data_IF_546280737981
#
_entry.id   IF_546280737981
#
_cell.length_a   1.000
_cell.length_b   1.000
_cell.length_c   1.000
_cell.angle_alpha   90.00
_cell.angle_beta   90.00
_cell.angle_gamma   90.00
#
_symmetry.space_group_name_H-M   'P 1'
#
loop_
_entity.id
_entity.type
_entity.pdbx_description
1 polymer ?
#
# COMPACT_ATOMS: atom_id res chain seq x y z
N UNK A 1 -51.85 12.60 -17.21
CA UNK A 1 -50.27 12.38 -17.10
C UNK A 1 -49.65 13.20 -16.35
N UNK A 2 -48.98 13.79 -15.03
CA UNK A 2 -49.18 13.15 -13.86
C UNK A 2 -48.57 13.61 -12.67
N UNK A 3 -49.49 14.26 -11.93
CA UNK A 3 -48.78 15.27 -10.68
C UNK A 3 -48.12 14.46 -9.83
N UNK A 4 -48.37 12.79 -9.81
CA UNK A 4 -47.41 12.20 -9.57
C UNK A 4 -45.85 11.83 -10.26
N UNK A 5 -45.51 11.57 -11.39
CA UNK A 5 -44.45 11.83 -11.84
C UNK A 5 -42.94 13.43 -11.35
N UNK A 6 -43.91 13.97 -10.84
CA UNK A 6 -43.19 15.52 -10.29
C UNK A 6 -43.14 15.23 -8.64
N UNK A 7 -43.88 14.57 -8.15
CA UNK A 7 -43.81 14.12 -6.59
C UNK A 7 -42.52 12.74 -6.67
N UNK A 8 -42.16 12.08 -7.07
CA UNK A 8 -41.29 11.01 -7.09
C UNK A 8 -39.87 11.77 -7.79
N UNK A 9 -39.98 12.18 -8.56
CA UNK A 9 -38.86 13.60 -8.80
C UNK A 9 -38.35 14.46 -8.01
N UNK A 10 -38.87 15.13 -7.36
CA UNK A 10 -38.55 15.66 -5.96
C UNK A 10 -38.23 15.04 -5.03
N UNK A 11 -39.08 14.02 -4.75
CA UNK A 11 -38.46 12.55 -3.79
C UNK A 11 -36.82 12.15 -3.94
N UNK A 12 -36.80 11.84 -5.06
CA UNK A 12 -35.46 11.39 -6.08
C UNK A 12 -34.27 12.36 -5.84
N UNK A 13 -34.92 14.18 -5.75
CA UNK A 13 -33.92 15.07 -5.28
C UNK A 13 -33.47 14.84 -4.16
N UNK A 14 -34.83 15.18 -2.91
CA UNK A 14 -34.29 15.42 -2.24
C UNK A 14 -33.80 14.09 -0.94
N UNK A 15 -33.97 13.09 -1.71
CA UNK A 15 -33.12 12.02 -0.97
C UNK A 15 -30.90 12.29 -1.39
N UNK A 16 -31.28 12.59 -2.82
CA UNK A 16 -29.82 13.01 -3.20
C UNK A 16 -29.43 14.29 -2.66
N UNK A 17 -30.19 15.20 -2.27
CA UNK A 17 -29.79 15.95 -1.37
C UNK A 17 -29.82 15.67 0.17
N UNK A 18 -30.64 14.99 0.64
CA UNK A 18 -29.91 14.43 1.95
C UNK A 18 -29.10 13.37 2.27
N UNK A 19 -28.77 12.57 1.28
CA UNK A 19 -27.09 11.83 0.94
C UNK A 19 -26.24 12.77 0.84
N UNK A 20 -26.51 14.02 0.14
CA UNK A 20 -24.99 14.64 0.07
C UNK A 20 -24.90 15.61 1.14
N UNK A 21 -25.64 16.16 2.08
CA UNK A 21 -25.42 16.98 3.35
C UNK A 21 -25.76 15.59 3.93
N UNK A 22 -25.77 15.06 4.38
CA UNK A 22 -25.65 13.96 5.81
C UNK A 22 -23.85 13.74 5.29
N UNK A 23 -23.52 13.10 4.04
CA UNK A 23 -22.35 12.76 3.42
C UNK A 23 -21.47 14.24 4.12
N UNK A 24 -22.03 15.60 3.97
CA UNK A 24 -21.74 16.54 4.12
C UNK A 24 -21.25 17.72 5.54
N UNK A 25 -22.22 16.85 6.27
CA UNK A 25 -22.30 17.02 8.29
C UNK A 25 -21.24 16.12 8.60
N UNK A 26 -21.31 14.49 8.12
CA UNK A 26 -20.67 13.34 8.70
C UNK A 26 -19.11 13.88 8.10
N UNK A 27 -18.60 14.55 7.07
CA UNK A 27 -17.20 15.14 6.62
C UNK A 27 -16.84 16.45 7.12
N UNK A 28 -17.82 17.20 7.58
CA UNK A 28 -17.52 18.48 8.46
C UNK A 28 -17.26 18.25 10.16
N UNK A 29 -18.14 17.97 10.62
CA UNK A 29 -18.76 17.44 12.75
C UNK A 29 -17.30 16.66 12.70
N UNK A 30 -16.93 15.27 12.15
CA UNK A 30 -15.42 14.42 12.34
C UNK A 30 -14.47 15.21 11.24
N UNK A 31 -13.55 16.14 11.72
CA UNK A 31 -12.30 15.85 10.65
C UNK A 31 -11.60 14.45 11.19
N UNK A 32 -11.99 13.45 10.12
CA UNK A 32 -11.33 12.13 10.54
C UNK A 32 -9.69 12.59 9.80
N UNK A 33 -9.46 12.49 10.25
CA UNK A 33 -7.65 13.21 10.07
C UNK A 33 -7.41 11.63 9.40
N UNK A 34 -6.67 11.65 8.08
CA UNK A 34 -6.57 10.21 7.37
C UNK A 34 -5.75 9.68 8.20
N UNK A 35 -5.50 8.45 7.92
CA UNK A 35 -4.72 7.24 8.52
C UNK A 35 -3.97 6.89 7.52
N UNK A 36 -2.30 6.57 7.79
CA UNK A 36 -1.50 5.74 6.48
C UNK A 36 -0.85 5.13 7.81
N UNK A 37 -0.65 3.43 7.50
CA UNK A 37 0.39 2.87 8.02
C UNK A 37 1.84 2.79 7.15
N UNK A 38 2.48 2.61 7.92
CA UNK A 38 3.75 2.75 6.96
C UNK A 38 4.34 0.99 7.87
N UNK A 39 4.20 -0.15 6.59
CA UNK A 39 4.70 -1.10 7.29
C UNK A 39 6.54 -1.59 7.03
N UNK A 40 7.31 -1.45 7.84
CA UNK A 40 8.86 -1.72 7.07
C UNK A 40 9.20 -0.24 7.08
N UNK A 41 10.63 -0.10 6.00
CA UNK A 41 11.21 0.50 5.60
C UNK A 41 12.09 1.90 6.80
N UNK A 42 12.63 0.81 7.84
CA UNK A 42 13.18 1.73 8.64
C UNK A 42 14.66 2.03 7.99
N UNK A 43 15.21 1.83 6.84
CA UNK A 43 16.16 2.19 6.44
C UNK A 43 16.07 2.85 4.80
N UNK A 44 14.42 2.19 4.36
CA UNK A 44 14.21 2.97 3.39
C UNK A 44 14.40 4.78 2.57
N UNK A 45 15.04 5.00 1.72
CA UNK A 45 15.11 6.92 1.68
C UNK A 45 13.54 7.39 1.37
N UNK A 46 12.30 6.47 0.78
CA UNK A 46 10.88 7.16 0.85
C UNK A 46 10.46 7.37 2.23
N UNK A 47 10.98 6.15 3.25
CA UNK A 47 10.13 6.20 4.57
C UNK A 47 9.99 8.57 5.29
N UNK A 48 11.40 9.05 4.80
CA UNK A 48 11.20 10.43 5.74
C UNK A 48 10.25 11.10 4.81
N UNK A 49 10.40 10.82 3.35
CA UNK A 49 9.69 11.54 2.42
C UNK A 49 8.28 11.52 2.26
N UNK A 50 7.79 10.39 2.78
CA UNK A 50 6.48 10.08 3.18
C UNK A 50 6.10 10.33 4.33
N UNK A 51 6.54 10.52 5.28
CA UNK A 51 6.96 11.30 6.72
C UNK A 51 6.21 12.76 6.54
N UNK A 52 7.07 13.32 5.60
CA UNK A 52 6.74 14.98 4.92
C UNK A 52 6.23 15.04 4.17
N UNK A 53 5.71 14.51 3.35
CA UNK A 53 4.43 14.51 2.44
C UNK A 53 2.65 14.04 2.62
N UNK A 54 3.05 13.62 4.30
CA UNK A 54 1.47 12.90 4.63
C UNK A 54 1.71 13.63 6.15
N UNK A 55 2.27 14.05 6.40
CA UNK A 55 2.35 14.74 8.32
C UNK A 55 1.65 16.04 8.04
N UNK A 56 1.19 16.48 7.34
CA UNK A 56 0.37 18.01 7.15
C UNK A 56 -0.69 17.50 7.97
N UNK A 57 -1.42 16.61 7.19
CA UNK A 57 -3.22 16.57 7.40
C UNK A 57 -3.25 14.95 7.83
N UNK A 58 -2.28 14.22 7.97
CA UNK A 58 -2.78 12.32 7.89
C UNK A 58 -1.96 11.93 9.14
N UNK A 59 -2.50 11.44 10.39
CA UNK A 59 -1.60 10.41 11.23
C UNK A 59 -1.26 9.47 10.96
N UNK A 60 0.32 9.20 10.63
CA UNK A 60 1.19 8.42 10.63
C UNK A 60 1.38 7.45 11.70
N UNK A 61 1.06 6.00 11.33
CA UNK A 61 1.25 4.95 12.28
C UNK A 61 2.78 4.13 11.49
N UNK A 62 3.69 3.75 12.19
CA UNK A 62 4.59 2.54 11.44
C UNK A 62 5.05 1.78 12.03
N UNK A 63 4.84 0.49 11.74
CA UNK A 63 5.47 -0.77 12.03
C UNK A 63 6.73 -1.32 11.83
N UNK A 64 7.59 -1.04 12.38
CA UNK A 64 8.86 -2.11 12.21
C UNK A 64 8.87 -3.28 12.89
N UNK A 65 8.44 -4.36 11.62
CA UNK A 65 8.57 -5.59 12.46
C UNK A 65 9.34 -6.57 12.81
N UNK A 66 10.60 -5.76 13.10
CA UNK A 66 12.23 -6.55 13.37
C UNK A 66 12.09 -7.70 14.26
N UNK A 67 11.47 -7.06 15.50
CA UNK A 67 11.26 -7.61 16.84
C UNK A 67 10.25 -8.54 17.53
N UNK A 68 8.80 -8.26 17.01
CA UNK A 68 7.62 -8.35 17.84
C UNK A 68 7.19 -9.57 17.46
N UNK A 69 7.46 -10.89 16.55
CA UNK A 69 7.10 -11.99 15.46
C UNK A 69 7.89 -13.04 15.61
N UNK A 70 7.99 -13.93 16.43
CA UNK A 70 9.03 -15.17 16.45
C UNK A 70 8.46 -15.87 15.11
N UNK A 71 8.04 -16.36 13.56
CA UNK A 71 7.49 -16.87 13.11
C UNK A 71 8.44 -18.08 12.67
N UNK A 72 7.92 -19.20 13.20
CA UNK A 72 9.06 -20.64 12.84
C UNK A 72 8.95 -21.19 11.56
N UNK A 73 9.87 -21.69 10.85
CA UNK A 73 10.19 -22.01 9.88
C UNK A 73 9.39 -23.46 9.27
N UNK A 74 8.07 -23.07 8.73
CA UNK A 74 7.14 -24.16 7.95
C UNK A 74 5.75 -22.73 8.23
N UNK A 75 5.17 -22.49 6.52
CA UNK A 75 4.28 -21.53 6.70
C UNK A 75 2.87 -22.17 6.92
N UNK A 76 2.63 -22.60 8.57
CA UNK A 76 1.94 -22.60 9.52
C UNK A 76 1.85 -21.22 10.26
N UNK A 77 0.73 -20.27 9.86
CA UNK A 77 0.47 -19.14 10.91
C UNK A 77 -0.55 -20.02 12.16
N UNK A 78 -0.20 -20.64 12.56
CA UNK A 78 -0.13 -21.25 14.33
C UNK A 78 -0.23 -20.29 14.87
N UNK A 79 0.07 -18.91 14.77
CA UNK A 79 -0.30 -17.38 15.62
C UNK A 79 -1.19 -16.44 15.32
N UNK A 80 -2.32 -17.55 14.65
CA UNK A 80 -3.79 -16.40 14.90
C UNK A 80 -4.01 -15.45 15.57
N UNK A 81 -3.50 -15.33 16.95
CA UNK A 81 -3.55 -14.97 18.70
C UNK A 81 -2.79 -13.79 17.89
N UNK A 82 -1.50 -13.87 17.62
CA UNK A 82 -0.33 -12.85 17.63
C UNK A 82 -0.68 -12.15 16.39
N UNK A 83 -0.86 -12.20 15.64
CA UNK A 83 -1.69 -11.32 14.26
C UNK A 83 -2.85 -10.69 14.56
N UNK A 84 -3.51 -11.36 15.47
CA UNK A 84 -5.00 -10.90 16.14
C UNK A 84 -4.36 -9.26 16.99
N UNK A 85 -3.66 -9.93 18.21
CA UNK A 85 -2.57 -8.75 18.71
C UNK A 85 -2.32 -7.61 18.05
N UNK A 86 -1.68 -7.88 16.96
CA UNK A 86 -1.42 -6.46 16.05
C UNK A 86 -2.71 -5.68 15.49
N UNK A 87 -3.60 -6.72 15.16
CA UNK A 87 -4.99 -6.38 14.40
C UNK A 87 -5.35 -5.30 15.10
N UNK A 88 -5.37 -5.42 16.55
CA UNK A 88 -5.78 -5.24 17.93
C UNK A 88 -4.99 -3.60 18.53
N UNK A 89 -4.07 -3.87 18.49
CA UNK A 89 -2.68 -2.66 18.80
C UNK A 89 -2.50 -1.82 17.59
N UNK A 90 -2.73 -2.33 16.33
CA UNK A 90 -3.58 -1.24 15.06
C UNK A 90 -4.31 -0.73 15.08
N UNK A 91 -5.59 -1.05 15.46
CA UNK A 91 -6.75 -0.47 15.92
C UNK A 91 -6.91 0.84 17.26
N UNK A 92 -5.99 0.02 18.13
CA UNK A 92 -5.88 1.42 19.37
C UNK A 92 -5.73 2.62 18.72
N UNK A 93 -4.72 2.30 17.95
CA UNK A 93 -3.80 3.47 16.98
C UNK A 93 -5.37 4.19 16.35
N UNK A 94 -5.72 3.47 15.42
CA UNK A 94 -6.81 4.06 14.57
C UNK A 94 -7.96 3.23 14.37
N UNK A 95 -9.40 3.52 14.07
CA UNK A 95 -10.34 1.94 13.67
C UNK A 95 -9.83 1.66 12.41
N UNK A 96 -9.56 2.48 11.55
CA UNK A 96 -9.72 2.13 9.96
C UNK A 96 -8.28 3.08 9.49
N UNK A 97 -7.92 2.65 8.43
CA UNK A 97 -6.22 3.38 7.53
C UNK A 97 -6.81 3.68 6.30
N UNK A 98 -6.64 4.28 5.77
CA UNK A 98 -6.70 5.33 4.18
C UNK A 98 -6.21 4.48 3.33
N UNK A 99 -4.85 4.35 4.33
CA UNK A 99 -3.69 4.22 3.26
C UNK A 99 -2.86 2.81 3.99
N UNK A 100 -2.39 1.57 3.24
CA UNK A 100 -0.88 1.17 3.82
C UNK A 100 -0.12 0.70 3.25
N UNK A 101 1.43 1.43 3.34
CA UNK A 101 2.21 1.05 2.61
C UNK A 101 3.41 0.44 3.13
N UNK A 102 3.56 -0.64 2.29
CA UNK A 102 5.10 -1.66 2.45
C UNK A 102 6.41 -1.25 2.30
N UNK A 103 6.96 -1.01 2.41
CA UNK A 103 8.25 -0.66 2.24
C UNK A 103 9.30 -1.60 2.46
N UNK A 104 10.02 -1.99 1.54
CA UNK A 104 11.17 -2.71 1.29
C UNK A 104 12.51 -1.80 2.61
N UNK A 105 13.13 -2.77 3.59
CA UNK A 105 14.23 -2.56 3.79
C UNK A 105 15.57 -2.60 2.68
N UNK A 106 16.11 -1.11 2.82
CA UNK A 106 17.39 -0.65 1.84
C UNK A 106 18.51 -1.27 3.29
N UNK A 107 18.90 -2.18 4.04
CA UNK A 107 20.15 -2.24 4.88
C UNK A 107 21.24 -2.53 3.80
N UNK A 108 21.53 -1.14 3.78
CA UNK A 108 22.97 -1.32 3.19
C UNK A 108 23.86 -2.83 3.12
N UNK A 109 23.61 -3.54 2.70
CA UNK A 109 24.55 -4.99 2.09
C UNK A 109 25.43 -4.07 1.38
N UNK A 110 26.41 -3.73 1.77
CA UNK A 110 27.50 -4.35 1.05
C UNK A 110 27.48 -5.89 0.99
N UNK A 111 27.57 -6.52 -0.40
CA UNK A 111 27.16 -8.02 -0.07
C UNK A 111 28.20 -8.54 0.61
N UNK A 112 26.85 -9.08 1.86
CA UNK A 112 27.72 -9.52 2.91
C UNK A 112 28.01 -11.47 2.37
N UNK A 113 29.30 -11.47 2.52
CA UNK A 113 29.58 -12.81 1.75
C UNK A 113 28.67 -13.75 2.09
N UNK A 114 27.99 -13.48 2.95
CA UNK A 114 27.39 -15.27 3.79
C UNK A 114 25.47 -14.89 3.29
N UNK A 115 25.47 -15.50 1.70
CA UNK A 115 24.42 -15.67 1.40
C UNK A 115 22.92 -16.29 1.82
N UNK A 116 23.57 -16.88 3.06
CA UNK A 116 22.37 -17.44 3.89
C UNK A 116 21.31 -16.20 4.72
N UNK A 117 22.58 -15.16 5.21
CA UNK A 117 21.91 -13.82 5.56
C UNK A 117 20.58 -13.55 4.78
N UNK A 118 21.37 -13.24 3.71
CA UNK A 118 20.48 -12.57 2.61
C UNK A 118 19.36 -13.38 2.68
N UNK A 119 19.26 -14.44 2.45
CA UNK A 119 18.01 -15.21 2.09
C UNK A 119 17.11 -15.13 3.25
N UNK A 120 17.44 -14.96 4.60
CA UNK A 120 16.97 -14.52 5.88
C UNK A 120 16.35 -13.43 5.97
N UNK A 121 17.24 -12.37 5.66
CA UNK A 121 16.30 -11.00 5.17
C UNK A 121 15.34 -11.09 4.41
N UNK A 122 15.81 -11.71 2.67
CA UNK A 122 14.71 -11.11 2.05
C UNK A 122 13.12 -12.33 2.41
N UNK A 123 13.18 -13.71 3.67
CA UNK A 123 12.43 -13.72 3.88
C UNK A 123 11.42 -13.39 4.73
N UNK A 124 12.73 -12.16 5.57
CA UNK A 124 11.61 -11.11 6.33
C UNK A 124 10.97 -10.13 5.72
N UNK A 125 10.93 -10.06 4.52
CA UNK A 125 10.45 -8.67 3.42
C UNK A 125 9.38 -9.46 3.36
N UNK A 126 9.15 -10.48 2.94
CA UNK A 126 8.01 -11.52 2.40
C UNK A 126 7.23 -11.74 3.61
N UNK A 127 7.42 -12.13 4.52
CA UNK A 127 6.89 -12.64 5.59
C UNK A 127 5.68 -11.10 6.31
N UNK A 128 6.47 -9.82 6.46
CA UNK A 128 6.26 -8.75 6.42
C UNK A 128 5.30 -8.35 5.19
N UNK A 129 5.18 -8.71 4.20
CA UNK A 129 3.91 -8.26 3.18
C UNK A 129 2.87 -9.30 3.17
N UNK A 130 3.05 -9.82 3.61
CA UNK A 130 2.05 -10.88 3.93
C UNK A 130 0.91 -11.05 5.60
N UNK A 131 1.88 -10.03 6.22
CA UNK A 131 1.69 -9.41 7.43
C UNK A 131 0.78 -7.98 7.13
N UNK A 132 0.89 -7.51 6.38
CA UNK A 132 0.51 -5.94 5.95
C UNK A 132 -0.65 -6.80 5.26
N UNK A 133 -1.04 -7.43 4.38
CA UNK A 133 -1.39 -8.03 3.29
C UNK A 133 -3.19 -8.57 4.47
N UNK A 134 -2.67 -9.00 5.25
CA UNK A 134 -3.46 -9.44 6.60
C UNK A 134 -4.24 -8.31 7.37
N UNK A 135 -3.56 -7.52 7.95
CA UNK A 135 -3.56 -6.08 8.24
C UNK A 135 -4.76 -5.45 7.44
N UNK A 136 -4.46 -5.29 6.02
CA UNK A 136 -5.04 -4.82 5.50
C UNK A 136 -6.72 -5.03 4.70
N UNK A 137 -7.03 -6.52 5.11
CA UNK A 137 -8.19 -7.22 5.36
C UNK A 137 -9.19 -6.80 6.07
N UNK A 138 -8.69 -5.97 7.45
CA UNK A 138 -8.99 -6.39 8.98
C UNK A 138 -9.25 -4.99 9.57
N UNK A 139 -8.25 -3.99 8.50
CA UNK A 139 -8.51 -2.73 9.38
C UNK A 139 -8.29 -1.49 8.24
N UNK A 140 -8.15 -1.65 7.01
CA UNK A 140 -7.72 -1.35 5.42
C UNK A 140 -9.47 -0.62 5.65
N UNK A 141 -9.53 0.79 4.98
CA UNK A 141 -10.88 1.44 5.24
C UNK A 141 -11.80 1.26 3.72
N UNK A 142 -12.93 1.17 3.18
CA UNK A 142 -13.70 1.22 2.18
C UNK A 142 -12.77 2.35 1.60
N UNK A 143 -12.67 1.93 -0.03
CA UNK A 143 -11.48 2.80 -1.06
C UNK A 143 -10.45 3.21 -0.69
N UNK A 144 -10.01 2.26 0.77
CA UNK A 144 -8.81 2.26 1.16
C UNK A 144 -7.17 1.49 -0.09
N UNK A 145 -6.21 1.98 -0.10
CA UNK A 145 -4.81 1.64 -0.37
C UNK A 145 -3.96 0.59 -0.27
N UNK A 146 -4.26 -0.43 -0.28
CA UNK A 146 -2.31 -1.11 -0.13
C UNK A 146 -1.43 -1.05 -0.84
N UNK A 147 -0.43 -0.79 -0.71
CA UNK A 147 1.03 -0.42 -1.57
C UNK A 147 2.32 -1.18 -1.72
N UNK A 148 2.41 -2.06 -2.26
CA UNK A 148 3.82 -2.94 -1.91
C UNK A 148 4.90 -1.83 -2.86
N UNK A 149 5.89 -1.58 -2.20
CA UNK A 149 7.03 -0.49 -2.88
C UNK A 149 7.83 -1.79 -3.51
N UNK A 150 8.45 -1.88 -4.76
CA UNK A 150 9.24 -3.18 -5.28
C UNK A 150 10.44 -2.38 -6.18
N UNK A 151 11.59 -2.69 -6.17
CA UNK A 151 12.77 -3.08 -7.26
C UNK A 151 12.15 -2.80 -8.82
N UNK A 152 12.45 -1.98 -9.15
CA UNK A 152 12.48 -1.84 -10.74
C UNK A 152 13.42 -2.94 -11.72
N UNK A 153 14.23 -2.80 -10.65
CA UNK A 153 15.18 -3.63 -11.14
C UNK A 153 15.35 -4.86 -11.72
N UNK A 154 14.31 -5.76 -10.45
CA UNK A 154 13.80 -6.83 -10.40
C UNK A 154 13.18 -7.52 -11.91
N UNK A 155 12.50 -6.83 -12.46
CA UNK A 155 11.75 -7.12 -13.32
C UNK A 155 11.96 -6.80 -15.12
N UNK A 156 12.85 -5.86 -14.98
CA UNK A 156 13.85 -5.36 -16.48
C UNK A 156 14.62 -6.06 -16.82
N UNK A 157 15.14 -6.92 -17.80
CA UNK A 157 15.96 -7.24 -17.81
C UNK A 157 16.99 -6.15 -18.36
N UNK A 158 16.79 -5.48 -18.84
CA UNK A 158 17.96 -4.15 -19.64
C UNK A 158 18.37 -2.98 -18.19
N UNK A 159 17.74 -3.70 -16.91
CA UNK A 159 18.10 -2.65 -15.44
C UNK A 159 18.73 -3.72 -14.59
N UNK A 160 18.90 -5.04 -15.11
CA UNK A 160 19.74 -6.28 -14.24
C UNK A 160 21.13 -5.56 -14.30
N UNK A 161 21.62 -5.22 -13.27
CA UNK A 161 22.93 -4.89 -12.92
C UNK A 161 23.49 -6.71 -12.63
N UNK A 162 24.78 -6.75 -13.01
CA UNK A 162 25.57 -8.45 -13.04
C UNK A 162 25.57 -8.64 -11.61
N UNK A 163 25.03 -7.80 -10.57
CA UNK A 163 25.39 -8.41 -9.37
C UNK A 163 24.02 -8.88 -8.82
N UNK A 164 22.51 -8.35 -9.07
CA UNK A 164 21.44 -8.60 -8.54
C UNK A 164 21.62 -9.91 -7.73
N UNK A 165 21.22 -10.34 -6.13
CA UNK A 165 21.07 -11.38 -5.80
C UNK A 165 19.82 -12.28 -6.51
N UNK A 166 20.04 -13.13 -6.69
CA UNK A 166 18.93 -14.00 -6.86
C UNK A 166 17.51 -14.12 -6.20
N UNK A 167 17.90 -14.14 -4.73
CA UNK A 167 17.28 -14.18 -3.84
C UNK A 167 16.19 -12.78 -3.94
N UNK A 168 17.11 -11.47 -4.16
CA UNK A 168 16.35 -10.81 -3.88
C UNK A 168 15.35 -10.62 -4.93
N UNK A 169 15.49 -11.00 -6.30
CA UNK A 169 14.43 -10.94 -7.75
C UNK A 169 13.72 -11.91 -7.49
N UNK A 170 13.83 -13.23 -6.81
CA UNK A 170 13.06 -14.00 -6.02
C UNK A 170 11.70 -13.71 -5.14
N UNK A 171 12.13 -12.52 -4.40
CA UNK A 171 11.53 -12.00 -3.14
C UNK A 171 10.62 -11.22 -3.98
N UNK A 172 11.01 -10.20 -4.71
CA UNK A 172 10.14 -9.52 -5.31
C UNK A 172 9.44 -9.79 -6.24
N UNK A 173 9.18 -11.12 -7.08
CA UNK A 173 8.41 -11.85 -7.67
C UNK A 173 7.07 -12.42 -6.48
N UNK A 174 7.58 -12.94 -5.70
CA UNK A 174 6.68 -13.41 -4.19
C UNK A 174 5.73 -12.43 -4.25
N UNK A 175 6.36 -10.83 -3.88
CA UNK A 175 5.56 -10.05 -3.95
C UNK A 175 4.74 -9.27 -4.60
N UNK A 176 5.60 -9.38 -5.70
CA UNK A 176 4.20 -8.88 -7.45
C UNK A 176 3.31 -9.96 -6.90
N UNK A 177 3.60 -11.05 -7.45
CA UNK A 177 2.40 -12.03 -7.27
C UNK A 177 1.13 -11.79 -6.16
N UNK A 178 1.53 -11.68 -4.94
CA UNK A 178 0.94 -11.36 -3.85
C UNK A 178 0.29 -9.88 -3.97
N UNK A 179 0.41 -9.11 -4.43
CA UNK A 179 -0.11 -7.60 -5.77
C UNK A 179 -0.81 -8.04 -6.19
N UNK A 180 -0.81 -9.11 -7.06
CA UNK A 180 -1.79 -9.27 -8.41
C UNK A 180 -3.08 -10.02 -7.63
N UNK A 181 -2.84 -11.38 -6.81
CA UNK A 181 -3.89 -12.03 -6.32
C UNK A 181 -4.47 -11.14 -5.31
N UNK A 182 -4.03 -10.39 -3.99
CA UNK A 182 -5.01 -9.46 -3.53
C UNK A 182 -5.46 -8.13 -4.37
N UNK A 183 -5.30 -7.68 -5.45
CA UNK A 183 -5.88 -7.07 -6.18
C UNK A 183 -7.67 -7.69 -7.19
N UNK A 184 -6.96 -9.22 -7.38
CA UNK A 184 -8.23 -9.98 -7.55
C UNK A 184 -9.38 -10.32 -6.79
N UNK A 185 -8.87 -10.04 -5.16
CA UNK A 185 -10.16 -11.04 -4.21
C UNK A 185 -11.10 -10.08 -4.02
N UNK A 186 -12.62 -10.99 -3.86
CA UNK A 186 -13.59 -10.66 -3.17
C UNK A 186 -13.72 -9.91 -1.75
N UNK A 187 -12.68 -9.79 -0.96
CA UNK A 187 -12.77 -10.02 0.59
C UNK A 187 -12.03 -8.87 0.94
N UNK A 188 -11.42 -8.16 -0.11
CA UNK A 188 -11.40 -6.63 -0.03
C UNK A 188 -12.41 -6.20 -0.09
N UNK A 189 -12.60 -5.09 0.35
CA UNK A 189 -14.25 -4.30 -0.07
C UNK A 189 -13.89 -3.76 -1.53
N UNK A 190 -14.90 -3.38 -2.14
CA UNK A 190 -15.09 -3.30 -3.83
C UNK A 190 -14.50 -2.19 -4.08
N UNK A 191 -14.09 -1.15 -3.51
CA UNK A 191 -13.31 -0.46 -3.86
C UNK A 191 -11.71 -0.05 -3.72
N UNK A 192 -11.11 -0.99 -2.56
CA UNK A 192 -10.07 -1.22 -2.48
C UNK A 192 -9.21 -1.48 -3.36
N UNK A 193 -7.83 -0.24 -3.43
CA UNK A 193 -6.63 -0.03 -4.39
C UNK A 193 -5.79 -1.27 -3.86
N UNK A 194 -5.13 -1.93 -4.75
CA UNK A 194 -3.81 -3.07 -4.60
C UNK A 194 -3.26 -2.46 -5.52
N UNK A 195 -1.81 -2.19 -5.08
CA UNK A 195 -0.85 -1.49 -6.38
C UNK A 195 0.55 -1.67 -5.87
N UNK A 196 1.45 -2.77 -7.19
CA UNK A 196 2.73 -2.14 -6.77
C UNK A 196 2.87 -1.45 -7.29
N UNK A 197 4.06 -0.44 -6.54
CA UNK A 197 5.00 0.48 -6.89
C UNK A 197 6.21 -0.02 -7.14
N UNK A 198 6.55 0.15 -8.31
CA UNK A 198 7.85 0.23 -9.07
C UNK A 198 9.18 1.06 -8.76
N UNK A 199 9.72 1.04 -7.51
CA UNK A 199 10.83 2.31 -7.30
C UNK A 199 12.05 2.47 -8.42
N UNK A 200 12.50 3.89 -8.61
CA UNK A 200 13.48 4.03 -8.99
C UNK A 200 14.29 4.99 -8.16
N UNK A 201 15.41 5.22 -8.53
CA UNK A 201 16.12 5.83 -6.70
C UNK A 201 16.49 7.04 -7.11
N UNK A 202 16.76 7.68 -8.17
CA UNK A 202 16.41 8.77 -8.40
C UNK A 202 15.02 9.49 -9.18
N UNK A 203 13.97 8.91 -8.93
CA UNK A 203 12.32 8.81 -9.20
C UNK A 203 11.82 9.52 -7.44
N UNK A 204 12.43 9.25 -6.39
CA UNK A 204 11.78 8.73 -5.29
C UNK A 204 10.94 9.59 -5.08
N UNK A 205 11.49 11.13 -5.17
CA UNK A 205 10.35 12.33 -4.86
C UNK A 205 8.79 12.38 -5.80
N UNK A 206 8.75 11.69 -6.96
CA UNK A 206 7.79 11.73 -7.72
C UNK A 206 7.28 10.83 -7.25
N UNK A 207 7.76 9.47 -7.37
CA UNK A 207 6.95 8.22 -6.18
C UNK A 207 6.02 8.67 -5.09
N UNK A 208 6.91 9.36 -4.46
CA UNK A 208 5.93 9.78 -3.39
C UNK A 208 4.40 10.66 -3.74
N UNK A 209 4.86 11.57 -4.45
CA UNK A 209 3.30 12.08 -4.63
C UNK A 209 2.84 11.47 -5.49
N UNK A 210 2.64 10.40 -6.08
CA UNK A 210 1.83 9.52 -6.76
C UNK A 210 0.96 8.85 -5.84
N UNK A 211 2.40 8.06 -4.66
CA UNK A 211 1.63 7.66 -3.72
C UNK A 211 0.59 8.38 -2.49
N UNK A 212 0.93 9.54 -2.82
CA UNK A 212 -0.06 10.52 -1.61
C UNK A 212 -1.31 10.95 -2.43
N UNK A 213 -1.32 10.80 -3.71
CA UNK A 213 -2.65 10.89 -4.65
C UNK A 213 -2.92 10.03 -4.87
N UNK A 214 -2.62 8.93 -4.90
CA UNK A 214 -3.61 7.83 -4.65
C UNK A 214 -3.92 7.06 -3.82
N UNK A 215 -3.33 7.79 -2.64
CA UNK A 215 -4.12 7.30 -0.98
C UNK A 215 -4.88 7.99 -0.42
N UNK A 216 -4.79 9.42 -1.68
CA UNK A 216 -6.31 10.45 -1.41
C UNK A 216 -7.48 10.13 -2.39
N UNK A 217 -7.04 9.28 -3.36
CA UNK A 217 -8.04 8.75 -3.80
C UNK A 217 -8.75 9.33 -5.59
N UNK A 218 -7.02 10.05 -5.73
CA UNK A 218 -6.61 10.79 -7.00
C UNK A 218 -5.70 9.78 -8.06
N UNK A 219 -6.46 9.92 -9.05
CA UNK A 219 -5.81 9.28 -10.12
C UNK A 219 -5.61 7.55 -10.00
N UNK A 220 -6.16 6.96 -9.33
CA UNK A 220 -5.88 5.34 -9.15
C UNK A 220 -5.50 4.29 -10.20
N UNK A 221 -4.83 4.09 -10.10
CA UNK A 221 -4.35 2.79 -11.21
C UNK A 221 -5.97 1.85 -11.42
N UNK A 222 -5.58 0.97 -11.85
CA UNK A 222 -6.24 -0.62 -11.33
C UNK A 222 -5.74 -1.38 -10.45
N UNK A 223 -6.32 -2.09 -9.68
CA UNK A 223 -6.09 -3.01 -8.85
C UNK A 223 -5.60 -4.09 -9.35
N UNK A 224 -4.39 -4.36 -8.51
CA UNK A 224 -3.53 -5.78 -9.23
C UNK A 224 -2.43 -5.48 -10.09
N UNK A 225 -2.52 -3.52 -10.40
CA UNK A 225 -1.38 -3.57 -11.21
C UNK A 225 -0.35 -2.58 -10.44
N UNK A 226 0.86 -3.11 -11.56
CA UNK A 226 2.21 -2.15 -11.13
C UNK A 226 2.12 -0.94 -11.98
N UNK A 227 2.70 0.14 -11.16
CA UNK A 227 2.74 1.35 -11.64
C UNK A 227 4.61 1.45 -12.14
N UNK A 228 4.64 1.79 -13.05
CA UNK A 228 6.12 2.30 -13.93
C UNK A 228 6.04 3.51 -14.24
N UNK A 229 6.62 3.89 -13.38
CA UNK A 229 7.33 5.55 -13.83
C UNK A 229 8.10 5.45 -14.50
N UNK A 230 7.75 6.01 -16.05
CA UNK A 230 8.59 6.21 -17.41
C UNK A 230 8.51 7.84 -17.70
N UNK A 231 10.09 8.26 -17.62
CA UNK A 231 10.45 9.45 -18.24
C UNK A 231 10.58 9.18 -19.40
N UNK A 232 9.76 10.36 -20.14
CA UNK A 232 10.18 10.40 -21.55
C UNK A 232 10.88 11.68 -21.62
N UNK A 233 11.02 12.06 -22.88
CA UNK A 233 12.10 13.53 -22.78
C UNK A 233 11.28 14.86 -22.12
N UNK A 234 10.31 14.76 -21.75
CA UNK A 234 9.68 15.81 -20.75
C UNK A 234 9.88 15.70 -19.00
N UNK A 235 10.07 16.51 -17.94
CA UNK A 235 10.02 16.82 -16.75
C UNK A 235 8.92 15.94 -15.63
N UNK A 236 7.98 15.20 -16.17
CA UNK A 236 6.84 15.06 -15.48
C UNK A 236 7.05 13.51 -15.91
N UNK A 237 6.70 12.92 -14.85
CA UNK A 237 6.69 11.10 -15.11
C UNK A 237 4.94 10.88 -15.84
N UNK A 238 4.99 9.76 -17.31
CA UNK A 238 4.13 9.09 -17.16
C UNK A 238 4.11 7.91 -16.49
N UNK A 239 3.06 7.88 -15.43
CA UNK A 239 2.47 6.30 -14.81
C UNK A 239 1.76 5.02 -15.70
N UNK A 240 2.70 4.26 -15.66
CA UNK A 240 1.43 3.49 -16.65
C UNK A 240 1.23 2.41 -15.70
N UNK A 241 0.04 2.09 -15.86
CA UNK A 241 -0.06 0.28 -14.95
C UNK A 241 0.03 -0.46 -16.41
N UNK A 242 0.60 -1.65 -15.92
CA UNK A 242 1.90 -2.55 -15.85
C UNK A 242 0.94 -3.87 -15.84
N UNK A 243 0.99 -4.86 -16.47
CA UNK A 243 0.93 -6.26 -15.85
C UNK A 243 1.95 -7.27 -16.07
N UNK A 244 3.00 -7.43 -15.23
CA UNK A 244 4.15 -7.81 -15.04
C UNK A 244 3.85 -9.69 -14.96
#
# INVERSE_FOLDING_TARGET
MSKNNKLIDVAKYLRRFFYRVQNFFEYRMLVNQKHILLVGGNNNPLTPMLYQNFYQNWQIGHLGLQDELAIKPNFQLDQEDELQKLVDQAKIRSAHYDAIIILEDRNGIQEQEDKFEMHNMYKGEMKRALIASHLATKILASNGMVCFTLDQRSYFEQKQEQNQSTGKVMKDCQIAHLCTNLGEREDLETDTLVIGALIEDDKLNDIVKYLKLWADGIKRPASGTFAHFKYSSHKRPIVYPELL
#
